data_IF_238979456650
#
_entry.id   IF_238979456650
#
_cell.length_a   1.000
_cell.length_b   1.000
_cell.length_c   1.000
_cell.angle_alpha   90.00
_cell.angle_beta   90.00
_cell.angle_gamma   90.00
#
_symmetry.space_group_name_H-M   'P 1'
#
loop_
_entity.id
_entity.type
_entity.pdbx_description
1 polymer ?
#
# COMPACT_ATOMS: atom_id res chain seq x y z
N UNK A 1 0.43 59.52 2.52
CA UNK A 1 0.14 59.30 3.63
C UNK A 1 -0.53 58.58 4.68
N UNK A 2 0.49 57.94 5.65
CA UNK A 2 0.14 58.28 7.06
C UNK A 2 -0.88 57.42 7.73
N UNK A 3 -0.93 56.62 8.22
CA UNK A 3 -0.14 56.10 9.11
C UNK A 3 -0.26 54.35 10.13
N UNK A 4 1.19 54.09 10.41
CA UNK A 4 1.29 52.91 11.10
C UNK A 4 0.30 52.62 12.17
N UNK A 5 -0.26 51.69 12.79
CA UNK A 5 -0.57 51.43 14.50
C UNK A 5 0.09 50.52 15.22
N UNK A 6 1.04 51.26 15.49
CA UNK A 6 2.41 50.39 16.60
C UNK A 6 1.35 50.35 18.14
N UNK A 7 1.56 48.99 18.31
CA UNK A 7 1.35 48.31 19.74
C UNK A 7 3.01 47.23 19.94
N UNK A 8 3.40 48.64 20.85
CA UNK A 8 4.63 48.29 21.87
C UNK A 8 4.83 47.91 23.46
N UNK A 9 4.76 46.27 23.30
CA UNK A 9 4.76 46.19 24.82
C UNK A 9 5.56 44.70 24.47
N UNK A 10 7.04 44.42 25.53
CA UNK A 10 7.69 45.05 26.34
C UNK A 10 8.77 44.51 26.10
N UNK A 11 9.96 45.22 26.22
CA UNK A 11 11.33 44.33 26.40
C UNK A 11 11.34 43.69 27.96
N UNK A 12 11.84 42.41 27.52
CA UNK A 12 12.27 41.55 28.62
C UNK A 12 13.63 41.09 28.02
N UNK A 13 14.64 41.42 28.40
CA UNK A 13 15.97 41.73 28.59
C UNK A 13 16.45 40.21 29.13
N UNK A 14 16.65 39.19 28.41
CA UNK A 14 17.50 38.45 28.79
C UNK A 14 19.09 37.84 27.83
N UNK A 15 20.15 37.80 28.12
CA UNK A 15 21.74 38.24 27.86
C UNK A 15 21.96 36.90 28.94
N UNK A 16 22.86 36.36 28.55
CA UNK A 16 23.65 35.53 27.82
C UNK A 16 24.15 33.84 28.04
N UNK A 17 24.02 33.15 26.90
CA UNK A 17 24.85 31.87 27.56
C UNK A 17 25.00 30.57 25.90
N UNK A 18 25.92 30.96 25.36
CA UNK A 18 26.17 30.65 24.18
C UNK A 18 25.42 29.28 23.58
N UNK A 19 24.39 29.04 22.69
CA UNK A 19 24.06 27.77 22.03
C UNK A 19 23.58 28.30 20.28
N UNK A 20 24.36 28.40 19.28
CA UNK A 20 23.84 28.36 18.42
C UNK A 20 22.42 27.96 17.74
N UNK A 21 21.62 28.68 17.35
CA UNK A 21 20.42 27.90 16.83
C UNK A 21 20.93 26.98 15.24
N UNK A 22 21.44 25.93 15.58
CA UNK A 22 21.25 24.93 14.64
C UNK A 22 19.95 25.29 13.59
N UNK A 23 19.57 25.80 12.26
CA UNK A 23 18.70 25.50 11.84
C UNK A 23 17.86 24.28 11.63
N UNK A 24 16.89 24.21 11.90
CA UNK A 24 15.86 22.95 11.60
C UNK A 24 16.31 23.07 10.26
N UNK A 25 16.70 22.72 9.40
CA UNK A 25 16.78 22.06 8.13
C UNK A 25 16.08 20.94 7.94
N UNK A 26 14.87 20.55 8.09
CA UNK A 26 14.40 19.52 8.16
C UNK A 26 13.27 19.67 7.15
N UNK A 27 13.49 19.69 6.05
CA UNK A 27 12.38 19.45 5.12
C UNK A 27 12.73 18.02 5.13
N UNK A 28 10.99 17.27 4.99
CA UNK A 28 10.68 15.65 4.95
C UNK A 28 11.38 15.06 3.96
N UNK A 29 12.77 15.04 4.00
CA UNK A 29 13.46 14.08 2.96
C UNK A 29 12.62 12.82 2.79
N UNK A 30 11.69 12.93 2.39
CA UNK A 30 10.96 11.72 1.37
C UNK A 30 12.24 11.03 0.98
N UNK A 31 13.17 10.11 1.52
CA UNK A 31 13.94 9.03 1.83
C UNK A 31 13.46 8.40 0.67
N UNK A 32 13.37 8.94 -0.75
CA UNK A 32 13.04 8.01 -1.90
C UNK A 32 14.45 7.57 -1.92
N UNK A 33 14.86 6.23 -1.15
CA UNK A 33 15.56 5.19 -1.28
C UNK A 33 15.41 4.95 -3.29
N UNK A 34 16.62 5.25 -3.93
CA UNK A 34 16.55 4.82 -5.41
C UNK A 34 15.96 3.99 -6.00
N UNK A 35 14.80 4.07 -6.22
CA UNK A 35 14.10 2.86 -6.94
C UNK A 35 14.58 2.14 -7.94
N UNK A 36 14.97 0.77 -7.59
CA UNK A 36 15.67 0.15 -8.90
C UNK A 36 14.92 0.35 -10.25
N UNK A 37 13.66 -0.41 -10.48
CA UNK A 37 12.96 -0.16 -11.38
C UNK A 37 11.54 0.88 -11.17
N UNK A 38 11.50 2.47 -11.67
CA UNK A 38 10.41 3.28 -12.07
C UNK A 38 9.34 2.58 -12.45
N UNK A 39 10.00 2.14 -13.56
CA UNK A 39 8.50 1.76 -14.46
C UNK A 39 8.00 0.33 -14.12
N UNK A 40 8.72 -0.53 -13.29
CA UNK A 40 7.78 -1.10 -12.49
C UNK A 40 7.18 -1.02 -11.52
N UNK A 41 7.25 0.06 -11.05
CA UNK A 41 7.07 0.89 -9.52
C UNK A 41 5.83 1.26 -9.65
N UNK A 42 5.70 2.03 -11.64
CA UNK A 42 4.67 2.77 -12.04
C UNK A 42 3.46 1.85 -12.28
N UNK A 43 4.13 0.43 -13.29
CA UNK A 43 2.53 -0.35 -13.48
C UNK A 43 1.99 -1.03 -12.40
N UNK A 44 2.95 -1.45 -11.54
CA UNK A 44 2.50 -1.44 -10.04
C UNK A 44 1.73 -0.30 -9.10
N UNK A 45 1.73 0.74 -9.01
CA UNK A 45 0.85 1.86 -8.54
C UNK A 45 -0.40 1.87 -9.54
N UNK A 46 0.14 2.03 -10.96
CA UNK A 46 -1.87 1.68 -11.58
C UNK A 46 -2.56 0.33 -11.69
N UNK A 47 -1.67 -0.82 -11.24
CA UNK A 47 -2.85 -1.96 -10.75
C UNK A 47 -3.39 -1.83 -9.39
N UNK A 48 -2.64 -0.68 -8.50
CA UNK A 48 -3.16 -0.49 -7.09
C UNK A 48 -4.30 0.18 -7.33
N UNK A 49 -3.71 1.22 -7.97
CA UNK A 49 -5.23 2.13 -8.62
C UNK A 49 -6.28 1.25 -9.15
N UNK A 50 -6.28 0.72 -10.16
CA UNK A 50 -7.25 0.15 -10.72
C UNK A 50 -7.85 -0.68 -9.63
N UNK A 51 -7.10 -1.48 -8.91
CA UNK A 51 -7.75 -2.53 -8.17
C UNK A 51 -9.09 -1.59 -7.01
N UNK A 52 -8.19 -0.79 -6.47
CA UNK A 52 -9.23 0.82 -5.15
C UNK A 52 -10.11 0.93 -5.84
N UNK A 53 -10.16 1.16 -7.10
CA UNK A 53 -11.65 1.55 -7.60
C UNK A 53 -12.46 0.73 -8.19
N UNK A 54 -11.71 -0.54 -8.89
CA UNK A 54 -12.78 -1.71 -9.03
C UNK A 54 -13.99 -1.34 -7.73
N UNK A 55 -13.03 -2.14 -6.35
CA UNK A 55 -13.45 -2.16 -5.28
C UNK A 55 -14.82 -1.00 -4.67
N UNK A 56 -13.92 0.61 -5.00
CA UNK A 56 -15.12 1.39 -5.17
C UNK A 56 -16.48 1.17 -5.54
N UNK A 57 -16.53 1.31 -6.62
CA UNK A 57 -17.86 0.60 -7.67
C UNK A 57 -18.35 -0.14 -7.45
N UNK A 58 -17.63 -1.48 -6.91
CA UNK A 58 -18.59 -2.30 -6.63
C UNK A 58 -18.72 -2.17 -5.30
N UNK A 59 -18.64 -1.03 -4.18
CA UNK A 59 -19.27 -0.96 -3.07
C UNK A 59 -20.40 0.29 -3.27
N UNK A 60 -20.51 0.90 -4.71
CA UNK A 60 -21.80 1.98 -4.84
C UNK A 60 -22.41 1.16 -5.39
N UNK A 61 -22.35 0.24 -6.32
CA UNK A 61 -23.34 -0.44 -7.06
C UNK A 61 -24.34 -1.60 -6.20
N UNK A 62 -23.54 -2.21 -5.39
CA UNK A 62 -23.81 -2.66 -4.01
C UNK A 62 -24.47 -2.62 -2.67
N UNK A 63 -25.17 -1.77 -2.34
CA UNK A 63 -24.87 -1.28 -1.04
C UNK A 63 -25.29 -2.55 0.07
N UNK A 64 -24.84 -2.29 1.16
CA UNK A 64 -25.36 -3.57 2.29
C UNK A 64 -26.58 -3.67 2.50
N UNK A 65 -27.43 -2.70 2.73
CA UNK A 65 -28.98 -3.27 2.72
C UNK A 65 -29.38 -4.07 1.63
N UNK A 66 -29.09 -3.04 0.33
CA UNK A 66 -29.56 -4.22 -0.74
C UNK A 66 -28.84 -5.82 -0.93
N UNK A 67 -27.38 -5.89 -0.45
CA UNK A 67 -27.31 -7.20 -0.61
C UNK A 67 -27.39 -8.16 0.59
N UNK A 68 -28.32 -7.24 1.29
CA UNK A 68 -29.47 -8.16 2.72
C UNK A 68 -30.42 -8.75 2.48
N UNK A 69 -30.90 -7.92 1.42
CA UNK A 69 -32.48 -8.27 0.99
C UNK A 69 -32.47 -8.89 -0.24
N UNK A 70 -31.71 -8.96 -1.27
CA UNK A 70 -31.66 -9.35 -2.67
C UNK A 70 -30.61 -10.39 -2.67
N UNK A 71 -31.09 -11.25 -2.84
CA UNK A 71 -30.30 -13.08 -3.13
C UNK A 71 -29.17 -12.38 -4.71
N UNK A 72 -29.99 -12.27 -5.53
CA UNK A 72 -29.56 -12.09 -6.90
C UNK A 72 -28.64 -10.77 -6.94
N UNK A 73 -28.64 -9.82 -6.38
CA UNK A 73 -27.82 -8.89 -6.12
C UNK A 73 -26.68 -9.42 -5.31
N UNK A 74 -27.26 -10.44 -3.88
CA UNK A 74 -25.60 -10.89 -3.95
C UNK A 74 -24.80 -11.97 -4.22
N UNK A 75 -25.35 -13.11 -5.32
CA UNK A 75 -25.06 -13.60 -6.64
C UNK A 75 -23.98 -12.85 -7.21
N UNK A 76 -24.54 -11.76 -7.71
CA UNK A 76 -23.89 -10.69 -9.25
C UNK A 76 -22.82 -10.28 -8.42
N UNK A 77 -22.89 -9.50 -7.19
CA UNK A 77 -21.83 -8.97 -6.49
C UNK A 77 -20.74 -9.97 -6.08
N UNK A 78 -20.97 -11.02 -5.91
CA UNK A 78 -19.71 -12.88 -5.78
C UNK A 78 -19.46 -12.79 -6.76
N UNK A 79 -20.10 -12.64 -7.70
CA UNK A 79 -19.40 -13.24 -9.05
C UNK A 79 -18.57 -11.68 -9.42
N UNK A 80 -18.79 -10.45 -9.34
CA UNK A 80 -17.61 -9.62 -10.00
C UNK A 80 -16.54 -9.18 -8.52
N UNK A 81 -17.22 -9.29 -7.44
CA UNK A 81 -15.87 -9.47 -6.75
C UNK A 81 -14.86 -10.49 -7.49
N UNK A 82 -15.02 -11.90 -7.52
CA UNK A 82 -14.12 -12.49 -8.86
C UNK A 82 -13.50 -12.85 -9.18
N UNK A 83 -14.71 -11.85 -10.80
CA UNK A 83 -13.33 -11.12 -11.34
C UNK A 83 -12.74 -10.73 -11.03
N UNK A 84 -13.09 -9.51 -10.80
CA UNK A 84 -12.07 -8.18 -10.23
C UNK A 84 -10.91 -8.96 -9.71
N UNK A 85 -10.69 -9.66 -8.80
CA UNK A 85 -9.81 -10.52 -8.16
C UNK A 85 -9.32 -11.48 -8.89
N UNK A 86 -9.82 -12.12 -9.47
CA UNK A 86 -8.78 -13.06 -10.85
C UNK A 86 -7.99 -11.92 -11.86
N UNK A 87 -8.78 -10.80 -12.13
CA UNK A 87 -7.81 -9.66 -13.13
C UNK A 87 -6.79 -9.30 -12.34
N UNK A 88 -6.76 -8.62 -11.41
CA UNK A 88 -5.68 -8.43 -10.52
C UNK A 88 -4.49 -9.19 -10.19
N UNK A 89 -5.17 -10.64 -10.39
CA UNK A 89 -4.12 -11.87 -9.58
C UNK A 89 -3.32 -11.83 -11.00
N UNK A 90 -4.01 -11.25 -11.88
CA UNK A 90 -3.17 -12.46 -13.62
C UNK A 90 -2.78 -11.26 -13.75
N UNK A 91 -2.92 -9.82 -13.48
CA UNK A 91 -1.96 -8.66 -13.76
C UNK A 91 -0.76 -8.97 -12.88
N UNK A 92 -1.56 -8.96 -11.29
CA UNK A 92 0.12 -8.85 -10.62
C UNK A 92 0.92 -9.77 -11.01
N UNK A 93 0.14 -11.69 -10.83
CA UNK A 93 1.55 -12.49 -11.51
C UNK A 93 2.50 -12.32 -12.79
N UNK A 94 1.89 -11.28 -13.81
CA UNK A 94 2.48 -11.42 -14.78
C UNK A 94 3.15 -10.00 -14.72
N UNK A 95 3.28 -8.93 -14.01
CA UNK A 95 4.34 -8.55 -13.43
C UNK A 95 5.28 -8.57 -12.52
N UNK A 96 4.88 -10.09 -11.55
CA UNK A 96 5.95 -10.61 -11.10
C UNK A 96 6.56 -11.17 -11.78
N UNK A 97 6.15 -12.46 -12.86
CA UNK A 97 7.28 -13.10 -14.01
C UNK A 97 7.50 -12.33 -14.71
N UNK A 98 7.64 -10.72 -15.31
CA UNK A 98 8.28 -10.34 -16.00
C UNK A 98 9.65 -9.94 -15.38
N UNK A 99 9.06 -9.19 -13.86
CA UNK A 99 9.98 -8.21 -13.24
C UNK A 99 10.66 -8.84 -11.96
N UNK A 100 10.44 -9.86 -11.72
CA UNK A 100 10.51 -10.35 -10.45
C UNK A 100 9.96 -9.84 -9.21
N UNK A 101 9.85 -10.46 -7.92
CA UNK A 101 9.31 -10.25 -6.45
C UNK A 101 9.16 -8.65 -6.09
N UNK A 102 8.16 -8.05 -6.42
CA UNK A 102 7.89 -6.60 -5.91
C UNK A 102 8.59 -6.39 -4.38
N UNK A 103 9.50 -6.32 -3.80
CA UNK A 103 10.16 -6.11 -2.39
C UNK A 103 10.81 -4.14 -2.45
N UNK A 104 10.71 -3.91 -1.33
CA UNK A 104 11.21 -2.85 -1.22
C UNK A 104 12.63 -2.17 -1.93
N UNK A 105 13.10 -2.79 -2.71
CA UNK A 105 15.08 -2.71 -3.05
C UNK A 105 14.22 -2.58 -4.70
N UNK A 106 12.95 -3.11 -4.98
CA UNK A 106 13.22 -3.16 -6.72
C UNK A 106 11.93 -2.14 -6.73
N UNK A 107 11.07 -1.44 -6.11
CA UNK A 107 9.98 -0.83 -6.35
C UNK A 107 9.27 0.49 -4.75
N UNK A 108 10.57 0.19 -4.11
CA UNK A 108 10.26 1.31 -2.76
C UNK A 108 9.47 0.56 -2.09
N UNK A 109 9.29 0.55 -0.36
CA UNK A 109 8.99 -0.24 0.56
C UNK A 109 7.35 0.22 0.61
N UNK A 110 6.99 1.25 0.04
CA UNK A 110 5.67 1.65 0.35
C UNK A 110 4.83 0.97 -0.81
N UNK A 111 5.50 0.91 -2.13
CA UNK A 111 4.76 0.01 -3.08
C UNK A 111 4.69 -0.91 -2.73
N UNK A 112 6.14 -1.81 -2.04
CA UNK A 112 5.98 -3.37 -2.15
C UNK A 112 5.04 -3.51 -0.82
N UNK A 113 4.39 -3.36 0.02
CA UNK A 113 3.64 -2.85 0.92
C UNK A 113 1.97 -2.99 0.65
N UNK A 114 1.84 -2.23 -0.37
CA UNK A 114 0.65 -2.06 -1.16
C UNK A 114 -0.32 -3.09 -1.83
N UNK A 115 1.54 -3.77 -2.93
CA UNK A 115 0.96 -5.00 -3.72
C UNK A 115 0.93 -5.93 -2.92
N UNK A 116 1.70 -6.28 -1.17
CA UNK A 116 1.19 -7.25 -0.54
C UNK A 116 -0.80 -7.19 0.11
N UNK A 117 -0.87 -5.62 -0.11
CA UNK A 117 -2.33 -5.68 0.07
C UNK A 117 -3.58 -6.39 -0.86
N UNK A 118 -3.08 -5.86 -2.41
CA UNK A 118 -3.51 -6.83 -3.34
C UNK A 118 -3.23 -8.48 -3.29
N UNK A 119 -2.25 -9.10 -2.81
CA UNK A 119 -2.14 -10.06 -2.72
C UNK A 119 -2.64 -10.85 -1.95
N UNK A 120 -3.12 -10.01 -0.49
CA UNK A 120 -3.59 -10.77 0.46
C UNK A 120 -5.07 -11.50 0.00
N UNK A 121 -6.09 -10.91 -0.47
CA UNK A 121 -7.22 -11.01 -0.92
C UNK A 121 -7.59 -12.03 -2.55
N UNK A 122 -5.85 -12.76 -2.83
CA UNK A 122 -6.08 -13.46 -4.34
C UNK A 122 -6.02 -14.83 -3.03
N UNK A 123 -6.96 -15.55 -3.67
CA UNK A 123 -7.31 -17.04 -3.02
C UNK A 123 -6.74 -18.39 -4.25
N UNK A 124 -6.13 -18.11 -5.19
CA UNK A 124 -5.54 -19.07 -5.98
C UNK A 124 -4.43 -19.66 -5.28
N UNK A 125 -4.27 -21.14 -5.32
CA UNK A 125 -3.21 -21.67 -4.15
C UNK A 125 -1.88 -21.59 -4.71
N UNK A 126 -1.80 -21.83 -6.14
CA UNK A 126 -0.24 -21.42 -6.84
C UNK A 126 -0.10 -20.01 -6.75
N UNK A 127 -0.42 -19.26 -6.83
CA UNK A 127 -0.21 -18.20 -6.67
C UNK A 127 0.10 -17.32 -5.05
N UNK A 128 -0.58 -17.91 -4.41
CA UNK A 128 -0.08 -18.09 -2.87
C UNK A 128 1.02 -18.51 -2.34
N UNK A 129 1.31 -19.61 -2.99
CA UNK A 129 3.23 -20.24 -2.42
C UNK A 129 3.64 -19.54 -3.11
N UNK A 130 3.78 -19.38 -4.31
CA UNK A 130 4.36 -18.26 -5.13
C UNK A 130 4.68 -17.25 -4.67
N UNK A 131 3.75 -16.57 -3.91
CA UNK A 131 3.95 -14.93 -3.28
C UNK A 131 4.77 -15.32 -2.20
N UNK A 132 4.23 -16.77 -1.51
CA UNK A 132 4.70 -16.84 -0.21
C UNK A 132 6.60 -16.98 0.12
N UNK A 133 7.14 -17.99 -0.93
CA UNK A 133 8.49 -17.97 -1.07
C UNK A 133 8.78 -16.57 -1.48
N UNK A 134 8.65 -15.63 -1.90
CA UNK A 134 8.87 -14.40 -2.39
C UNK A 134 9.31 -13.35 -1.61
N UNK A 135 7.95 -13.36 -0.33
CA UNK A 135 7.99 -12.50 0.74
C UNK A 135 8.88 -12.92 1.46
N UNK A 136 8.83 -14.44 2.15
CA UNK A 136 9.95 -15.07 2.63
C UNK A 136 11.73 -14.43 2.42
N UNK A 137 11.97 -15.17 0.88
CA UNK A 137 12.70 -14.79 0.41
C UNK A 137 13.64 -12.93 0.36
N UNK A 138 12.10 -12.16 0.10
CA UNK A 138 12.52 -10.79 0.40
C UNK A 138 12.99 -10.39 2.05
N UNK A 139 12.42 -11.06 2.94
CA UNK A 139 12.64 -10.93 4.58
C UNK A 139 13.81 -11.50 4.94
N UNK A 140 14.32 -12.39 4.54
CA UNK A 140 15.66 -12.53 4.65
C UNK A 140 16.79 -12.06 4.15
N UNK A 141 16.18 -11.07 2.96
CA UNK A 141 17.24 -9.57 2.66
C UNK A 141 16.88 -8.55 3.15
N UNK A 142 15.90 -8.24 4.50
CA UNK A 142 15.49 -7.05 4.74
C UNK A 142 15.17 -6.39 3.78
N UNK A 143 14.41 -6.57 3.26
CA UNK A 143 13.62 -6.09 1.37
C UNK A 143 11.86 -6.07 1.75
N UNK A 144 11.94 -6.43 2.85
CA UNK A 144 9.94 -6.85 3.11
C UNK A 144 9.89 -6.55 4.40
N UNK A 145 8.53 -6.58 5.24
CA UNK A 145 8.21 -6.23 6.72
C UNK A 145 8.10 -7.86 7.02
N UNK A 146 8.25 -8.42 8.05
CA UNK A 146 8.38 -9.50 8.65
C UNK A 146 6.52 -9.81 9.47
N UNK A 147 6.25 -8.31 9.42
CA UNK A 147 4.56 -8.48 9.70
C UNK A 147 3.74 -8.58 8.62
N UNK A 148 4.47 -8.11 7.60
CA UNK A 148 3.36 -8.48 6.43
C UNK A 148 3.56 -9.99 5.99
N UNK A 149 5.01 -10.93 6.40
CA UNK A 149 5.42 -11.62 5.86
C UNK A 149 3.96 -12.68 6.81
N UNK A 150 3.92 -12.46 8.01
CA UNK A 150 3.86 -13.02 8.93
C UNK A 150 1.69 -13.02 8.56
N UNK A 151 1.73 -12.01 8.35
CA UNK A 151 -0.12 -11.76 8.07
C UNK A 151 -0.25 -12.82 6.36
N UNK A 152 0.35 -12.53 5.63
CA UNK A 152 0.30 -13.21 4.80
C UNK A 152 0.28 -14.35 4.79
N UNK A 153 0.82 -15.33 5.56
CA UNK A 153 1.55 -17.17 5.72
C UNK A 153 0.09 -17.19 6.97
N UNK A 154 -0.16 -16.46 8.09
CA UNK A 154 -1.33 -16.77 8.45
C UNK A 154 -2.75 -16.59 7.92
N UNK A 155 -2.99 -15.64 6.99
CA UNK A 155 -3.72 -15.79 5.69
C UNK A 155 -4.29 -17.06 5.05
N UNK A 156 -3.06 -16.91 4.59
CA UNK A 156 -2.87 -18.49 3.77
C UNK A 156 -3.03 -19.43 4.15
N UNK A 157 -2.75 -19.93 5.34
CA UNK A 157 -2.85 -21.34 6.58
C UNK A 157 -4.45 -20.98 6.91
N UNK A 158 -4.98 -20.38 7.05
CA UNK A 158 -6.87 -19.95 7.32
C UNK A 158 -7.76 -20.25 6.12
N UNK A 159 -7.11 -19.80 5.10
CA UNK A 159 -7.96 -20.28 3.70
C UNK A 159 -7.41 -21.55 3.31
N UNK A 160 -6.37 -22.20 3.31
CA UNK A 160 -5.85 -23.33 3.24
C UNK A 160 -7.25 -24.28 4.04
N UNK A 161 -7.65 -24.47 4.90
CA UNK A 161 -7.73 -24.84 6.02
C UNK A 161 -9.82 -24.94 6.06
N UNK A 162 -9.95 -24.01 5.14
CA UNK A 162 -11.75 -23.72 4.85
C UNK A 162 -11.69 -24.68 3.64
N UNK A 163 -10.75 -25.72 2.96
CA UNK A 163 -10.89 -26.32 1.90
C UNK A 163 -11.56 -27.96 2.19
#
# INVERSE_FOLDING_TARGET
MRVARQWAFGAALWVLAGIAPAQPTGAPTEDTAAVANPAYRTQLLQLISDDAQARADLKRDYTPQRLQHDTVSLRAFAREVRMAQKESQERLAELIRRQGFPDAQAVGAETAHAVFLIAQRITEPGFRADFQRGIDAAVQRDAYSRADQTLFANRSRALSAKR
#
